data_IF_338021294878
#
_entry.id   IF_338021294878
#
_cell.length_a   1.000
_cell.length_b   1.000
_cell.length_c   1.000
_cell.angle_alpha   90.00
_cell.angle_beta   90.00
_cell.angle_gamma   90.00
#
_symmetry.space_group_name_H-M   'P 1'
#
loop_
_entity.id
_entity.type
_entity.pdbx_description
1 polymer ?
#
# COMPACT_ATOMS: atom_id res chain seq x y z
N UNK A 1 24.11 10.54 16.66
CA UNK A 1 25.40 9.55 16.32
C UNK A 1 25.27 9.57 14.58
N UNK A 2 26.75 9.75 14.35
CA UNK A 2 26.42 10.03 12.86
C UNK A 2 26.32 8.74 11.99
N UNK A 3 26.34 7.40 12.50
CA UNK A 3 26.03 6.22 11.78
C UNK A 3 24.51 5.79 11.49
N UNK A 4 23.89 6.68 13.05
CA UNK A 4 22.34 6.20 12.77
C UNK A 4 21.67 7.17 11.92
N UNK A 5 22.32 8.22 11.68
CA UNK A 5 21.84 9.25 10.35
C UNK A 5 21.98 8.78 9.10
N UNK A 6 22.49 7.83 8.80
CA UNK A 6 23.32 7.46 7.49
C UNK A 6 22.31 5.80 6.97
N UNK A 7 21.56 5.38 8.00
CA UNK A 7 20.53 4.49 7.70
C UNK A 7 19.85 4.18 7.38
N UNK A 8 18.69 3.50 6.71
CA UNK A 8 17.56 3.29 6.20
C UNK A 8 16.54 3.00 6.86
N UNK A 9 16.02 4.37 7.05
CA UNK A 9 14.47 4.16 8.63
C UNK A 9 13.52 2.79 7.80
N UNK A 10 13.66 2.40 6.27
CA UNK A 10 12.54 1.40 6.32
C UNK A 10 13.80 0.15 5.83
N UNK A 11 13.20 -1.22 6.59
CA UNK A 11 13.89 -2.36 6.29
C UNK A 11 14.27 -2.86 4.66
N UNK A 12 15.53 -3.18 4.49
CA UNK A 12 15.96 -3.04 3.24
C UNK A 12 15.44 -4.42 2.76
N UNK A 13 14.78 -4.73 3.36
CA UNK A 13 13.85 -6.46 2.81
C UNK A 13 12.28 -6.08 2.12
N UNK A 14 12.03 -4.35 2.13
CA UNK A 14 10.88 -4.16 1.45
C UNK A 14 11.72 -3.49 0.17
N UNK A 15 10.97 -4.29 -1.37
CA UNK A 15 11.08 -3.38 -2.20
C UNK A 15 10.30 -2.81 -2.49
N UNK A 16 10.45 -1.77 -3.45
CA UNK A 16 9.46 -0.39 -3.86
C UNK A 16 9.82 -0.37 -4.85
N UNK A 17 8.28 -0.03 -5.62
CA UNK A 17 7.95 -0.40 -7.01
C UNK A 17 7.05 0.80 -6.95
N UNK A 18 6.71 1.70 -8.27
CA UNK A 18 6.14 2.49 -8.37
C UNK A 18 5.41 2.46 -10.07
N UNK A 19 4.12 2.69 -10.34
CA UNK A 19 3.59 2.47 -11.68
C UNK A 19 2.95 4.27 -12.17
N UNK A 20 3.22 4.62 -13.04
CA UNK A 20 2.42 5.56 -13.79
C UNK A 20 1.40 5.66 -14.46
N UNK A 21 0.10 6.39 -13.63
CA UNK A 21 -0.78 6.45 -14.90
C UNK A 21 -1.73 7.64 -14.32
N UNK A 22 -2.61 7.71 -15.13
CA UNK A 22 -3.44 9.36 -15.28
C UNK A 22 -4.55 8.64 -14.37
N UNK A 23 -4.92 9.78 -13.37
CA UNK A 23 -5.30 9.88 -12.02
C UNK A 23 -6.67 9.36 -12.27
N UNK A 24 -7.47 9.39 -13.32
CA UNK A 24 -8.72 8.86 -13.53
C UNK A 24 -8.62 7.05 -13.13
N UNK A 25 -6.95 6.45 -13.70
CA UNK A 25 -6.93 4.92 -14.02
C UNK A 25 -7.01 4.32 -12.69
N UNK A 26 -6.51 5.28 -11.33
CA UNK A 26 -5.98 4.59 -10.22
C UNK A 26 -6.33 3.58 -9.76
N UNK A 27 -8.01 3.91 -9.84
CA UNK A 27 -8.49 2.64 -8.89
C UNK A 27 -8.59 1.16 -9.88
N UNK A 28 -8.59 1.89 -11.07
CA UNK A 28 -8.72 0.52 -12.09
C UNK A 28 -6.96 -0.21 -12.30
N UNK A 29 -6.38 0.43 -12.11
CA UNK A 29 -4.60 0.35 -11.90
C UNK A 29 -4.49 -0.55 -10.57
N UNK A 30 -4.93 -0.24 -9.93
CA UNK A 30 -4.96 -1.08 -8.49
C UNK A 30 -5.88 -2.72 -8.78
N UNK A 31 -6.49 -2.94 -9.46
CA UNK A 31 -7.64 -3.79 -9.72
C UNK A 31 -6.59 -4.67 -10.83
N UNK A 32 -5.49 -3.82 -11.47
CA UNK A 32 -4.62 -4.95 -12.32
C UNK A 32 -3.61 -5.17 -11.71
N UNK A 33 -2.79 -4.14 -10.92
CA UNK A 33 -2.09 -4.75 -9.85
C UNK A 33 -2.43 -6.59 -8.95
N UNK A 34 -3.69 -5.58 -8.56
CA UNK A 34 -4.18 -7.14 -7.16
C UNK A 34 -4.30 -8.51 -8.40
N UNK A 35 -4.43 -8.25 -9.98
CA UNK A 35 -4.44 -9.31 -10.34
C UNK A 35 -3.26 -9.57 -10.80
N UNK A 36 -2.20 -9.13 -10.66
CA UNK A 36 -0.90 -9.18 -11.70
C UNK A 36 -0.02 -9.50 -10.03
N UNK A 37 -0.60 -9.24 -8.57
CA UNK A 37 0.40 -9.46 -7.76
C UNK A 37 -0.07 -11.13 -7.18
N UNK A 38 1.05 -11.88 -6.79
CA UNK A 38 0.62 -13.39 -5.92
C UNK A 38 1.12 -13.10 -4.55
N UNK A 39 -0.28 -12.26 -3.97
CA UNK A 39 0.28 -11.78 -2.48
C UNK A 39 -1.78 -12.16 -1.79
N UNK A 40 -1.35 -12.68 -0.87
CA UNK A 40 -1.83 -13.29 -0.03
C UNK A 40 -2.62 -12.44 1.36
N UNK A 41 -2.04 -11.13 2.10
CA UNK A 41 -1.75 -10.60 2.74
C UNK A 41 -1.73 -8.93 2.32
N UNK A 42 -2.61 -8.42 1.44
CA UNK A 42 -2.57 -6.92 1.03
C UNK A 42 -3.29 -5.76 2.12
N UNK A 43 -2.36 -4.94 2.08
CA UNK A 43 -2.95 -3.56 2.77
C UNK A 43 -2.55 -2.68 1.95
N UNK A 44 -4.01 -1.77 1.35
CA UNK A 44 -4.32 -0.80 0.50
C UNK A 44 -4.56 0.87 1.48
N UNK A 45 -3.44 1.39 0.96
CA UNK A 45 -3.85 2.91 1.70
C UNK A 45 -4.32 4.16 0.32
N UNK A 46 -5.51 4.67 0.79
CA UNK A 46 -6.41 5.61 -0.21
C UNK A 46 -6.82 6.81 0.79
N UNK A 47 -6.20 7.91 -0.02
CA UNK A 47 -6.39 9.02 1.02
C UNK A 47 -7.57 9.61 1.20
N UNK A 48 -9.02 9.00 0.40
CA UNK A 48 -9.96 9.68 0.55
C UNK A 48 -11.45 8.28 0.85
N UNK A 49 -12.43 9.07 1.46
CA UNK A 49 -13.31 7.72 1.59
C UNK A 49 -14.07 7.75 0.27
N UNK A 50 -14.36 8.02 -0.69
CA UNK A 50 -15.14 8.00 -1.61
C UNK A 50 -14.13 7.54 -2.54
N UNK A 51 -12.85 7.50 -2.46
CA UNK A 51 -12.09 6.59 -3.62
C UNK A 51 -11.91 4.98 -2.35
N UNK A 52 -11.96 5.31 -1.24
CA UNK A 52 -11.81 4.23 -0.59
C UNK A 52 -13.39 3.21 -1.22
N UNK A 53 -14.43 3.64 -0.90
CA UNK A 53 -15.49 2.77 -1.24
C UNK A 53 -15.45 2.48 -2.65
N UNK A 54 -15.05 3.52 -3.72
CA UNK A 54 -15.04 2.85 -4.77
C UNK A 54 -14.23 1.90 -5.31
N UNK A 55 -12.50 1.88 -4.56
CA UNK A 55 -11.91 0.51 -4.64
C UNK A 55 -12.42 -0.73 -3.77
N UNK A 56 -13.02 -0.50 -2.85
CA UNK A 56 -13.89 -1.65 -2.01
C UNK A 56 -15.08 -2.40 -3.40
N UNK A 57 -15.56 -1.37 -3.47
CA UNK A 57 -16.95 -2.20 -4.65
C UNK A 57 -15.97 -2.52 -6.14
N UNK A 58 -14.44 -1.78 -6.31
CA UNK A 58 -14.39 -2.54 -7.66
C UNK A 58 -13.53 -3.89 -6.99
N UNK A 59 -12.72 -4.24 -6.08
CA UNK A 59 -11.96 -5.19 -5.71
C UNK A 59 -13.59 -6.38 -5.24
N UNK A 60 -14.35 -5.78 -4.80
CA UNK A 60 -15.67 -7.06 -4.32
C UNK A 60 -15.96 -7.42 -5.71
N UNK A 61 -16.44 -6.66 -6.85
CA UNK A 61 -17.26 -7.16 -7.93
C UNK A 61 -15.92 -8.21 -8.74
N UNK A 62 -14.27 -7.78 -8.71
CA UNK A 62 -14.16 -8.92 -9.64
C UNK A 62 -13.36 -10.22 -8.14
N UNK A 63 -14.13 -9.80 -7.22
CA UNK A 63 -14.29 -11.87 -6.17
C UNK A 63 -13.30 -11.54 -5.62
N UNK A 64 -12.63 -10.59 -5.12
CA UNK A 64 -11.57 -10.62 -4.46
C UNK A 64 -12.30 -10.06 -2.54
N UNK A 65 -11.81 -10.60 -1.88
CA UNK A 65 -11.77 -11.05 0.04
C UNK A 65 -11.27 -10.05 0.46
N UNK A 66 -11.80 -8.82 0.52
CA UNK A 66 -11.78 -7.35 0.80
C UNK A 66 -12.92 -6.51 1.98
N UNK A 67 -12.03 -5.95 2.79
CA UNK A 67 -12.74 -4.97 4.13
C UNK A 67 -11.95 -4.26 4.30
N UNK A 68 -13.04 -2.99 4.88
CA UNK A 68 -12.05 -1.54 4.79
C UNK A 68 -11.94 -1.30 6.41
N UNK A 69 -11.23 -0.55 6.13
CA UNK A 69 -11.24 0.73 7.72
C UNK A 69 -11.48 2.08 7.79
N UNK A 70 -12.77 2.39 7.93
CA UNK A 70 -13.06 3.90 7.96
C UNK A 70 -13.34 4.24 9.29
N UNK A 71 -13.58 5.82 9.42
CA UNK A 71 -13.28 6.43 10.08
C UNK A 71 -15.10 6.28 10.92
N UNK A 72 -16.33 5.86 10.02
CA UNK A 72 -17.46 5.83 10.58
C UNK A 72 -17.84 4.14 11.30
N UNK A 73 -16.51 3.74 11.28
CA UNK A 73 -17.13 2.30 11.92
C UNK A 73 -16.74 2.25 13.39
N UNK A 74 -17.85 1.33 14.28
CA UNK A 74 -17.28 1.53 15.58
C UNK A 74 -15.93 0.44 15.73
N UNK A 75 -15.93 0.13 16.85
CA UNK A 75 -14.28 -0.22 17.43
C UNK A 75 -15.00 -1.98 17.28
N UNK A 76 -16.24 -2.87 17.43
CA UNK A 76 -16.56 -4.05 17.01
C UNK A 76 -16.24 -4.21 15.86
N UNK A 77 -16.30 -3.39 14.28
CA UNK A 77 -17.16 -3.74 13.43
C UNK A 77 -15.41 -3.75 12.59
N UNK A 78 -14.58 -2.43 13.25
CA UNK A 78 -12.90 -2.54 12.81
C UNK A 78 -11.83 -3.75 13.53
N UNK A 79 -12.30 -4.30 14.43
CA UNK A 79 -11.69 -5.72 15.03
C UNK A 79 -12.48 -6.35 14.57
N UNK A 80 -13.25 -7.12 14.26
CA UNK A 80 -13.45 -8.32 13.19
C UNK A 80 -13.15 -8.12 11.75
N UNK A 81 -12.69 -6.74 10.83
CA UNK A 81 -11.54 -6.24 10.06
C UNK A 81 -10.56 -6.92 10.11
N UNK A 82 -10.19 -6.76 11.28
CA UNK A 82 -8.58 -6.76 11.18
C UNK A 82 -8.68 -8.36 12.11
N UNK A 83 -9.57 -8.72 12.60
CA UNK A 83 -8.97 -10.10 12.91
C UNK A 83 -9.16 -11.26 11.33
N UNK A 84 -10.19 -10.72 10.89
CA UNK A 84 -10.31 -11.61 9.16
C UNK A 84 -9.35 -11.59 8.56
N UNK A 85 -8.70 -10.12 8.21
CA UNK A 85 -7.84 -9.85 7.95
C UNK A 85 -6.29 -10.51 8.39
N UNK A 86 -6.19 -11.02 9.54
CA UNK A 86 -5.52 -11.69 10.18
C UNK A 86 -5.58 -13.12 10.12
N UNK A 87 -6.56 -13.84 9.95
CA UNK A 87 -6.85 -15.17 9.94
C UNK A 87 -6.55 -15.54 8.62
N UNK A 88 -6.76 -14.43 7.27
CA UNK A 88 -6.92 -15.06 5.68
C UNK A 88 -8.10 -14.72 5.02
N UNK A 89 -9.21 -14.75 5.87
CA UNK A 89 -10.34 -14.39 5.32
C UNK A 89 -11.00 -13.61 4.33
N UNK A 90 -10.22 -12.52 4.67
CA UNK A 90 -9.98 -11.07 4.00
C UNK A 90 -7.97 -10.88 3.56
N UNK A 91 -8.22 -10.90 2.22
CA UNK A 91 -6.97 -10.70 1.55
C UNK A 91 -6.49 -9.31 1.53
N UNK A 92 -7.52 -8.41 1.23
CA UNK A 92 -6.99 -7.16 0.99
C UNK A 92 -7.91 -6.29 2.02
N UNK A 93 -7.52 -5.22 2.69
CA UNK A 93 -7.82 -4.37 4.07
C UNK A 93 -7.43 -3.31 3.33
N UNK A 94 -7.83 -2.33 2.83
CA UNK A 94 -8.27 -1.11 2.47
C UNK A 94 -8.54 0.08 3.53
N UNK A 95 -7.42 1.49 3.96
CA UNK A 95 -8.13 2.10 4.62
C UNK A 95 -7.71 3.42 4.26
N UNK A 96 -7.93 4.69 5.42
CA UNK A 96 -7.21 5.74 5.03
C UNK A 96 -6.18 5.46 6.18
N UNK A 97 -4.99 6.30 6.34
CA UNK A 97 -4.26 6.65 7.47
C UNK A 97 -4.78 6.59 8.71
N UNK A 98 -5.45 7.85 8.65
CA UNK A 98 -6.32 8.01 9.80
C UNK A 98 -7.10 6.95 10.48
N UNK A 99 -7.80 6.03 9.37
CA UNK A 99 -8.62 5.01 10.35
C UNK A 99 -7.31 3.92 11.11
N UNK A 100 -6.45 3.95 9.92
CA UNK A 100 -5.08 2.63 10.69
C UNK A 100 -4.43 3.04 11.21
N UNK A 101 -4.27 4.45 11.64
CA UNK A 101 -3.25 4.89 12.72
C UNK A 101 -3.47 4.22 14.56
N UNK A 102 -2.67 3.78 15.15
CA UNK A 102 -2.63 2.96 16.35
C UNK A 102 -3.43 2.14 16.07
N UNK A 103 -3.65 1.38 15.20
CA UNK A 103 -3.55 -0.47 14.75
C UNK A 103 -2.34 -1.05 15.10
N UNK A 104 -2.67 -2.26 15.50
CA UNK A 104 -1.34 -2.76 15.02
C UNK A 104 -1.63 -3.72 13.86
N UNK A 105 -1.60 -3.52 12.32
CA UNK A 105 -1.92 -4.57 11.44
C UNK A 105 -0.23 -4.45 10.91
N UNK A 106 0.27 -5.66 11.04
CA UNK A 106 1.94 -5.67 10.63
C UNK A 106 1.37 -7.23 9.53
N UNK A 107 2.91 -7.52 9.49
CA UNK A 107 3.59 -8.77 8.68
C UNK A 107 2.37 -9.01 7.64
N UNK A 108 2.42 -7.82 6.89
CA UNK A 108 1.50 -7.55 5.68
C UNK A 108 2.54 -8.19 4.92
N UNK A 109 1.99 -8.79 3.63
CA UNK A 109 2.82 -9.23 2.30
C UNK A 109 3.21 -7.97 1.51
N UNK A 110 2.28 -7.06 0.91
CA UNK A 110 2.22 -5.94 0.21
C UNK A 110 1.42 -5.01 0.45
N UNK A 111 1.64 -3.59 0.65
CA UNK A 111 1.24 -2.64 0.44
C UNK A 111 1.11 -1.90 -0.72
N UNK A 112 -0.10 -1.39 -0.75
CA UNK A 112 -0.41 -0.69 -2.00
C UNK A 112 -0.73 0.55 -2.06
N UNK A 113 -0.30 1.38 -2.66
CA UNK A 113 -0.87 3.27 -2.04
C UNK A 113 -1.44 3.01 -3.08
N UNK A 114 -2.37 3.65 -3.13
CA UNK A 114 -3.92 4.05 -4.09
C UNK A 114 -3.49 5.62 -4.61
N UNK A 115 -3.00 6.52 -3.62
CA UNK A 115 -2.35 7.32 -3.75
C UNK A 115 -1.36 7.89 -3.13
N UNK A 116 -0.47 8.40 -2.94
CA UNK A 116 0.72 8.22 -2.20
C UNK A 116 0.10 9.45 -1.21
N UNK A 117 0.97 9.65 0.76
CA UNK A 117 0.59 10.29 1.59
C UNK A 117 0.70 12.11 1.23
N UNK A 118 0.17 12.37 2.19
CA UNK A 118 0.73 14.35 1.71
C UNK A 118 1.41 14.39 2.66
N UNK A 119 2.20 13.84 3.28
CA UNK A 119 3.42 13.53 4.59
C UNK A 119 4.58 12.24 4.07
N UNK A 120 5.47 12.88 3.75
CA UNK A 120 6.39 11.55 3.50
C UNK A 120 6.76 10.69 4.72
N UNK A 121 6.88 11.46 5.90
CA UNK A 121 6.69 10.09 7.06
C UNK A 121 5.31 9.08 7.06
N UNK A 122 4.30 9.25 6.39
CA UNK A 122 3.15 8.36 5.92
C UNK A 122 3.67 7.54 5.15
N UNK A 123 4.58 7.50 4.85
CA UNK A 123 5.04 6.65 3.70
C UNK A 123 5.68 5.88 4.30
N UNK A 124 6.33 6.12 5.66
CA UNK A 124 7.39 5.35 6.47
C UNK A 124 6.36 4.30 6.88
N UNK A 125 5.39 5.16 7.34
CA UNK A 125 4.45 4.19 8.42
C UNK A 125 3.80 3.01 7.09
N UNK A 126 3.29 3.46 6.64
CA UNK A 126 2.37 2.83 5.24
C UNK A 126 3.55 1.19 4.80
N UNK A 127 4.73 1.30 4.05
CA UNK A 127 5.71 1.03 3.78
C UNK A 127 5.62 -0.51 5.28
N UNK A 128 6.17 0.55 6.72
CA UNK A 128 6.94 -0.34 7.72
C UNK A 128 5.70 -1.38 7.76
N UNK A 129 4.43 -1.78 7.21
CA UNK A 129 3.75 -2.70 7.64
C UNK A 129 3.76 -3.93 7.32
N UNK A 130 4.92 -3.87 6.15
CA UNK A 130 5.47 -5.13 5.76
C UNK A 130 6.92 -5.61 6.13
N UNK A 131 7.34 -6.70 5.64
CA UNK A 131 8.51 -6.62 5.85
C UNK A 131 9.66 -6.93 6.93
N UNK A 132 8.88 -7.48 8.02
CA UNK A 132 9.00 -7.39 9.87
C UNK A 132 9.52 -8.52 9.67
N UNK A 133 10.60 -8.86 10.68
CA UNK A 133 11.58 -10.05 11.30
C UNK A 133 12.13 -10.87 10.33
N UNK A 134 12.75 -10.04 9.30
CA UNK A 134 13.89 -10.45 8.26
C UNK A 134 12.91 -10.54 7.13
N UNK A 135 11.35 -10.84 6.95
CA UNK A 135 10.66 -10.84 6.07
C UNK A 135 10.78 -10.11 4.59
N UNK A 136 10.53 -10.56 3.37
CA UNK A 136 10.83 -10.04 2.09
C UNK A 136 9.21 -9.51 2.53
N UNK A 137 9.01 -8.04 1.83
CA UNK A 137 7.34 -6.93 1.57
C UNK A 137 7.79 -6.51 0.14
N UNK A 138 6.70 -5.99 -0.19
CA UNK A 138 6.86 -5.33 -1.44
C UNK A 138 5.54 -4.07 -1.06
N UNK A 139 6.12 -2.47 -1.74
CA UNK A 139 5.47 -1.44 -1.49
C UNK A 139 5.44 -0.89 -2.80
N UNK A 140 3.82 -0.87 -3.29
CA UNK A 140 3.41 -0.53 -4.88
C UNK A 140 2.72 0.98 -4.05
N UNK A 141 3.58 1.45 -5.13
CA UNK A 141 2.89 2.93 -5.29
C UNK A 141 2.25 3.43 -6.92
N UNK A 142 1.30 4.10 -6.76
CA UNK A 142 0.05 4.22 -7.93
C UNK A 142 0.26 5.85 -7.84
N UNK A 143 1.00 6.65 -9.14
CA UNK A 143 1.31 7.49 -9.02
C UNK A 143 1.18 8.09 -10.82
N UNK A 144 1.01 9.77 -10.38
CA UNK A 144 0.63 10.54 -11.41
C UNK A 144 1.83 11.18 -11.93
N UNK A 145 2.22 11.35 -13.44
CA UNK A 145 3.46 12.14 -13.77
C UNK A 145 4.25 13.05 -13.10
N UNK A 146 3.50 14.13 -12.46
CA UNK A 146 4.03 15.15 -11.35
C UNK A 146 4.06 14.83 -9.93
N UNK A 147 3.95 13.49 -9.88
CA UNK A 147 4.31 12.73 -8.12
C UNK A 147 5.38 12.36 -8.68
N UNK A 148 6.20 12.14 -9.69
CA UNK A 148 7.94 11.82 -9.82
C UNK A 148 8.95 12.33 -8.52
N UNK A 149 8.29 14.07 -8.59
CA UNK A 149 9.48 14.34 -7.57
C UNK A 149 9.34 14.09 -5.99
N UNK A 150 8.13 13.88 -5.60
CA UNK A 150 7.71 12.98 -4.49
C UNK A 150 8.27 11.65 -4.20
N UNK A 151 8.69 10.87 -5.09
CA UNK A 151 8.91 9.41 -5.26
C UNK A 151 10.83 9.67 -5.22
N UNK A 152 11.23 10.77 -5.60
CA UNK A 152 12.86 10.99 -6.09
C UNK A 152 13.15 11.53 -3.99
N UNK A 153 11.79 12.61 -3.97
CA UNK A 153 12.16 12.65 -2.33
C UNK A 153 12.17 11.81 -1.44
N UNK A 154 11.42 10.51 -1.77
CA UNK A 154 11.35 9.56 -0.78
C UNK A 154 12.61 8.83 -0.29
N UNK A 155 13.47 8.72 -2.20
CA UNK A 155 14.21 8.06 -2.13
C UNK A 155 15.77 8.58 -1.19
N UNK A 156 16.25 9.23 -1.67
CA UNK A 156 16.62 10.88 -1.16
C UNK A 156 16.95 10.74 0.76
N UNK A 157 15.25 11.16 1.25
CA UNK A 157 14.98 10.99 2.37
C UNK A 157 14.76 9.55 3.44
N UNK A 158 14.44 8.48 2.63
CA UNK A 158 14.73 7.48 3.52
C UNK A 158 15.72 6.65 2.54
N UNK A 159 16.60 7.07 1.64
CA UNK A 159 17.48 6.04 1.35
C UNK A 159 16.82 4.71 0.84
N UNK A 160 15.93 4.45 0.24
CA UNK A 160 15.61 3.53 -0.42
C UNK A 160 15.48 3.65 -1.81
N UNK A 161 15.51 2.38 -2.91
CA UNK A 161 15.54 2.51 -4.26
C UNK A 161 13.95 2.73 -4.28
N UNK A 162 13.85 3.12 -5.43
CA UNK A 162 11.78 2.87 -6.53
C UNK A 162 11.99 2.94 -7.37
N UNK A 163 11.53 1.37 -7.86
CA UNK A 163 12.18 1.41 -9.13
C UNK A 163 10.47 1.15 -9.87
N UNK A 164 11.20 2.10 -10.64
CA UNK A 164 9.46 2.36 -11.85
C UNK A 164 9.39 1.10 -12.56
N UNK A 165 7.75 0.17 -12.74
CA UNK A 165 7.59 -0.76 -12.93
C UNK A 165 6.40 -0.56 -14.07
N UNK A 166 5.93 -1.03 -15.02
CA UNK A 166 4.30 -1.21 -15.78
C UNK A 166 3.86 -2.46 -15.68
N UNK A 167 2.28 -2.05 -16.08
CA UNK A 167 1.50 -3.39 -16.64
C UNK A 167 1.74 -3.85 -17.91
N UNK A 168 1.75 -4.89 -18.18
CA UNK A 168 1.79 -5.59 -19.28
C UNK A 168 1.47 -6.87 -19.14
N UNK A 169 0.09 -7.19 -20.07
CA UNK A 169 -0.18 -8.72 -20.27
C UNK A 169 -0.34 -9.19 -18.49
N UNK A 170 -1.22 -8.68 -17.95
CA UNK A 170 -1.41 -8.86 -16.41
C UNK A 170 -0.51 -8.82 -15.37
N UNK A 171 0.90 -8.83 -15.92
CA UNK A 171 1.96 -8.61 -14.95
C UNK A 171 2.90 -7.31 -15.01
N UNK A 172 3.80 -7.10 -13.70
CA UNK A 172 4.72 -6.11 -13.43
C UNK A 172 5.21 -6.42 -13.81
N UNK A 173 6.01 -5.17 -15.24
CA UNK A 173 7.68 -5.61 -16.02
C UNK A 173 8.11 -4.66 -15.21
N UNK A 174 9.25 -4.43 -16.05
CA UNK A 174 10.48 -3.57 -16.13
C UNK A 174 10.30 -2.49 -16.90
N UNK A 175 9.91 -0.98 -16.65
CA UNK A 175 10.05 -0.14 -17.64
C UNK A 175 10.73 0.45 -18.15
#
# INVERSE_FOLDING_TARGET
>A
DTKQKNESLIPKTIKHIFIVTDRRERIETLRKIAKALNSDKVMVFINTRYDLKESYQKLQYHHYNVAALSGNQDKQEKKTAIEHFKSGKVQYLLATDVAARGLQIDNVETVINVNLPEESKEYLHRAGRCGRNGQEGLCVSIITENELNKIKKYQKEFKINVVQKRLYNGKLVAK
#
